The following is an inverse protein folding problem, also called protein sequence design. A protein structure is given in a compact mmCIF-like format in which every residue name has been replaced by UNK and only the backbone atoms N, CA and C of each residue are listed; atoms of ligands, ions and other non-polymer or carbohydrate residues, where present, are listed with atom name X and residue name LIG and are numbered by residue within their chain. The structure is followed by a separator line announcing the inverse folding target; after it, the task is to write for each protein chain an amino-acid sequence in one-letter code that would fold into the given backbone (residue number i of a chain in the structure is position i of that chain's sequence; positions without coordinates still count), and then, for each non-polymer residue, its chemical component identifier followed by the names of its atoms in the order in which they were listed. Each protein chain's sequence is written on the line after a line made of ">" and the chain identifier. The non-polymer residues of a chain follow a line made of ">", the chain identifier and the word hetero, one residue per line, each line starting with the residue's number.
data_IF_288496429502
#
_entry.id   IF_288496429502
#
_cell.length_a   1.000
_cell.length_b   1.000
_cell.length_c   1.000
_cell.angle_alpha   90.00
_cell.angle_beta   90.00
_cell.angle_gamma   90.00
#
_symmetry.space_group_name_H-M   'P 1'
#
loop_
_entity.id
_entity.type
_entity.pdbx_description
1 polymer ?
#
# COMPACT_ATOMS: atom_id res chain seq x y z
N UNK A 1 -16.89 -21.29 -13.24
CA UNK A 1 -17.26 -21.27 -11.49
C UNK A 1 -15.89 -20.91 -10.55
N UNK A 2 -15.98 -19.68 -10.56
CA UNK A 2 -14.55 -18.88 -9.73
C UNK A 2 -14.23 -18.84 -8.31
N UNK A 3 -13.49 -18.89 -7.76
CA UNK A 3 -13.58 -18.66 -6.49
C UNK A 3 -13.36 -17.10 -5.87
N UNK A 4 -13.93 -17.06 -5.24
CA UNK A 4 -13.76 -15.21 -4.98
C UNK A 4 -13.02 -14.72 -3.97
N UNK A 5 -11.88 -15.53 -3.64
CA UNK A 5 -10.97 -14.98 -2.56
C UNK A 5 -10.68 -13.70 -2.24
N UNK A 6 -11.36 -13.02 -1.66
CA UNK A 6 -10.79 -11.65 -1.09
C UNK A 6 -10.02 -11.98 0.27
N UNK A 7 -8.33 -11.77 0.00
CA UNK A 7 -7.88 -12.38 1.25
C UNK A 7 -8.09 -10.95 2.27
N UNK A 8 -8.74 -10.80 3.09
CA UNK A 8 -9.09 -10.13 4.26
C UNK A 8 -7.79 -10.10 5.02
N UNK A 9 -6.98 -9.00 4.62
CA UNK A 9 -5.54 -8.32 5.13
C UNK A 9 -5.91 -8.16 6.81
N UNK A 10 -6.28 -8.92 7.47
CA UNK A 10 -6.34 -8.84 9.00
C UNK A 10 -4.77 -8.64 9.83
N UNK A 11 -4.61 -7.02 9.62
CA UNK A 11 -3.45 -6.44 10.55
C UNK A 11 -3.35 -6.93 12.00
N UNK A 12 -2.88 -7.70 12.13
CA UNK A 12 -2.94 -8.39 13.39
C UNK A 12 -1.16 -7.38 13.80
N UNK A 13 -2.07 -6.11 14.28
CA UNK A 13 -0.68 -5.26 15.32
C UNK A 13 0.02 -6.07 16.60
N UNK A 14 1.41 -6.55 16.20
CA UNK A 14 2.21 -7.17 17.15
C UNK A 14 2.33 -5.93 18.27
N UNK A 15 1.51 -5.70 19.00
CA UNK A 15 1.87 -5.14 20.00
C UNK A 15 2.89 -5.72 21.00
N UNK A 16 4.02 -5.43 21.21
CA UNK A 16 5.13 -5.61 22.27
C UNK A 16 4.59 -5.14 23.75
N UNK A 17 4.09 -5.61 24.39
CA UNK A 17 4.23 -5.15 25.92
C UNK A 17 5.22 -4.85 26.45
N UNK A 18 5.89 -3.79 26.78
CA UNK A 18 7.18 -3.42 26.82
C UNK A 18 6.74 -1.93 27.91
N UNK A 19 7.17 -2.22 29.48
CA UNK A 19 6.78 -1.44 30.28
C UNK A 19 6.66 -0.18 29.88
N UNK A 20 5.70 0.65 30.30
CA UNK A 20 5.59 2.14 29.72
C UNK A 20 6.40 3.37 30.57
N UNK A 21 7.53 2.75 31.53
CA UNK A 21 8.57 4.03 31.71
C UNK A 21 9.66 3.45 31.12
N UNK A 22 10.24 2.80 30.36
CA UNK A 22 11.61 2.51 29.23
C UNK A 22 10.80 3.07 27.78
N UNK A 23 10.12 3.53 27.60
CA UNK A 23 9.64 3.78 26.15
C UNK A 23 10.08 5.50 25.80
N UNK A 24 11.01 5.85 25.51
CA UNK A 24 11.23 7.01 25.23
C UNK A 24 10.60 7.33 23.75
N UNK A 25 9.42 7.68 23.74
CA UNK A 25 8.51 8.62 22.65
C UNK A 25 8.96 7.58 21.40
N UNK A 26 8.09 6.26 21.00
CA UNK A 26 8.56 5.59 20.61
C UNK A 26 7.38 6.22 18.84
N UNK A 27 8.75 6.82 18.40
CA UNK A 27 8.50 7.66 17.00
C UNK A 27 6.91 6.23 16.22
N UNK A 28 5.97 7.09 16.32
CA UNK A 28 4.67 6.78 15.41
C UNK A 28 5.31 6.35 14.11
N UNK A 29 4.82 5.02 13.79
CA UNK A 29 5.57 5.18 12.61
C UNK A 29 4.64 5.73 11.74
N UNK A 30 5.71 6.73 10.92
CA UNK A 30 5.46 8.06 10.02
C UNK A 30 4.80 7.08 8.69
N UNK A 31 3.60 7.58 8.22
CA UNK A 31 3.56 7.33 6.93
C UNK A 31 4.61 7.38 5.64
N UNK A 32 5.02 6.42 4.94
CA UNK A 32 6.39 6.28 4.54
C UNK A 32 6.18 7.48 3.47
N UNK A 33 6.69 8.40 3.35
CA UNK A 33 6.73 9.61 2.61
C UNK A 33 7.24 9.40 1.24
N UNK A 34 7.37 8.27 0.88
CA UNK A 34 7.93 7.37 -0.42
C UNK A 34 6.92 7.05 -0.92
N UNK A 35 5.53 6.80 -0.23
CA UNK A 35 4.52 5.88 -1.17
C UNK A 35 3.05 7.66 -1.35
N UNK A 36 2.83 7.53 -2.25
CA UNK A 36 1.61 8.45 -2.01
C UNK A 36 0.60 8.35 -3.44
N UNK A 37 -0.68 8.51 -3.66
CA UNK A 37 -1.39 8.46 -4.50
C UNK A 37 -1.90 9.24 -5.51
N UNK A 38 -1.39 9.59 -6.95
CA UNK A 38 -1.52 10.20 -7.64
C UNK A 38 -2.70 10.14 -9.31
N UNK A 39 -3.27 10.69 -9.59
CA UNK A 39 -4.47 10.18 -10.68
C UNK A 39 -3.22 10.14 -12.56
N UNK A 40 -3.48 9.26 -12.92
CA UNK A 40 -2.75 8.93 -14.34
C UNK A 40 -3.80 8.75 -15.44
N UNK A 41 -3.25 8.61 -16.39
CA UNK A 41 -3.93 8.30 -17.59
C UNK A 41 -2.98 7.01 -18.34
N UNK A 42 -3.47 6.04 -18.66
CA UNK A 42 -3.05 5.16 -19.30
C UNK A 42 -3.54 4.55 -20.78
N UNK A 43 -3.66 4.75 -21.95
CA UNK A 43 -4.33 5.15 -23.27
C UNK A 43 -5.36 6.06 -23.15
N UNK A 44 -6.26 5.29 -23.17
CA UNK A 44 -7.63 6.00 -23.03
C UNK A 44 -8.67 5.38 -21.36
N UNK A 45 -7.86 5.32 -20.47
CA UNK A 45 -8.33 4.45 -18.88
C UNK A 45 -7.36 5.67 -18.27
N UNK A 46 -8.14 5.96 -17.15
CA UNK A 46 -7.99 7.32 -16.13
C UNK A 46 -7.94 6.21 -14.47
N UNK A 47 -6.86 6.32 -13.77
CA UNK A 47 -6.87 5.71 -12.94
C UNK A 47 -6.80 6.66 -11.82
N UNK A 48 -7.81 6.97 -11.27
CA UNK A 48 -7.66 8.56 -10.37
C UNK A 48 -6.87 8.03 -8.88
N UNK A 49 -6.54 6.83 -8.63
CA UNK A 49 -5.90 6.55 -7.62
C UNK A 49 -4.18 5.68 -7.88
N UNK A 50 -4.00 6.29 -8.42
CA UNK A 50 -2.81 5.00 -9.13
C UNK A 50 -1.19 5.62 -7.88
N UNK A 51 -0.82 4.29 -7.35
CA UNK A 51 0.25 4.53 -6.46
C UNK A 51 1.79 4.50 -7.17
N UNK A 52 2.28 5.75 -6.38
CA UNK A 52 3.77 6.41 -6.97
C UNK A 52 4.56 5.68 -5.14
N UNK A 53 5.33 4.87 -5.43
CA UNK A 53 6.30 4.36 -4.50
C UNK A 53 7.78 4.87 -5.42
N UNK A 54 8.08 5.97 -4.41
CA UNK A 54 9.57 6.91 -5.10
C UNK A 54 10.94 5.61 -4.27
N UNK A 55 10.54 4.39 -3.53
CA UNK A 55 11.33 3.78 -3.20
C UNK A 55 11.22 2.73 -3.63
N UNK A 56 10.67 2.72 -4.62
CA UNK A 56 10.16 0.97 -6.29
C UNK A 56 11.52 1.67 -6.78
N UNK A 57 12.06 0.29 -7.01
CA UNK A 57 12.82 0.13 -8.70
C UNK A 57 12.10 -0.27 -9.69
N UNK A 58 10.36 -0.40 -9.28
CA UNK A 58 9.58 -1.49 -10.70
C UNK A 58 8.30 -0.59 -10.80
N UNK A 59 7.54 -0.92 -11.67
CA UNK A 59 6.69 -0.27 -11.58
C UNK A 59 6.01 -1.35 -11.79
N UNK A 60 4.87 -1.54 -11.07
CA UNK A 60 3.50 -2.81 -11.05
C UNK A 60 2.13 -2.07 -11.71
N UNK A 61 1.63 -2.63 -12.45
CA UNK A 61 0.39 -2.94 -13.51
C UNK A 61 -0.39 -4.05 -12.92
N UNK A 62 -1.95 -3.34 -13.24
CA UNK A 62 -2.70 -4.52 -13.26
C UNK A 62 -2.88 -5.23 -14.76
N UNK A 63 -3.22 -6.56 -14.29
CA UNK A 63 -3.11 -7.23 -16.12
C UNK A 63 -4.31 -6.53 -17.06
N UNK A 64 -5.35 -6.39 -15.91
CA UNK A 64 -6.70 -5.53 -17.09
C UNK A 64 -5.73 -4.30 -18.12
N UNK A 65 -4.69 -3.42 -17.73
CA UNK A 65 -4.14 -2.75 -18.76
C UNK A 65 -4.17 -2.97 -19.83
N UNK A 66 -3.90 -4.55 -19.70
CA UNK A 66 -3.11 -5.27 -21.43
C UNK A 66 -4.75 -5.61 -21.81
N UNK A 67 -5.60 -5.57 -21.42
CA UNK A 67 -6.87 -6.68 -21.52
C UNK A 67 -7.53 -5.23 -22.90
N UNK A 68 -7.14 -5.62 -23.85
CA UNK A 68 -8.03 -5.09 -25.04
C UNK A 68 -9.70 -5.42 -25.16
#
# INVERSE_FOLDING_TARGET
>A
MGRNGSALLQKKNVSAIIPHDLLPDLPQKCKDPGTFTNPCTIGEEIFTNAMLDLGASINVMPASVFRS
#
